data_IF_346741542068
#
_entry.id   IF_346741542068
#
_cell.length_a   1.000
_cell.length_b   1.000
_cell.length_c   1.000
_cell.angle_alpha   90.00
_cell.angle_beta   90.00
_cell.angle_gamma   90.00
#
_symmetry.space_group_name_H-M   'P 1'
#
loop_
_entity.id
_entity.type
_entity.pdbx_description
1 polymer ?
#
# COMPACT_ATOMS: atom_id res chain seq x y z
N UNK A 1 -5.19 13.25 -9.38
CA UNK A 1 -5.04 13.00 -7.65
C UNK A 1 -4.33 12.09 -7.31
N UNK A 2 -4.58 11.32 -7.68
CA UNK A 2 -3.94 9.66 -7.02
C UNK A 2 -2.69 9.53 -8.07
N UNK A 3 -2.81 10.04 -9.17
CA UNK A 3 -1.50 9.87 -9.94
C UNK A 3 -0.53 10.85 -9.26
N UNK A 4 -0.79 12.02 -9.41
CA UNK A 4 0.36 12.73 -8.37
C UNK A 4 0.50 12.32 -7.02
N UNK A 5 0.25 12.11 -6.30
CA UNK A 5 0.17 11.17 -5.21
C UNK A 5 1.32 10.34 -4.84
N UNK A 6 0.86 9.19 -6.28
CA UNK A 6 1.91 8.47 -6.83
C UNK A 6 3.40 8.96 -6.97
N UNK A 7 3.22 9.81 -8.44
CA UNK A 7 4.78 10.20 -8.50
C UNK A 7 5.37 11.20 -6.77
N UNK A 8 4.38 11.96 -6.03
CA UNK A 8 5.56 12.35 -5.14
C UNK A 8 6.34 11.10 -4.40
N UNK A 9 4.95 10.00 -3.88
CA UNK A 9 5.33 8.57 -3.29
C UNK A 9 7.00 8.37 -4.22
N UNK A 10 7.04 7.75 -5.31
CA UNK A 10 7.84 7.19 -6.25
C UNK A 10 9.29 8.20 -6.36
N UNK A 11 8.95 9.48 -6.30
CA UNK A 11 10.09 10.41 -6.33
C UNK A 11 10.67 10.69 -4.50
N UNK A 12 9.46 10.82 -3.59
CA UNK A 12 10.24 10.84 -2.49
C UNK A 12 11.10 9.37 -1.69
N UNK A 13 10.15 8.15 -2.36
CA UNK A 13 10.65 7.00 -2.27
C UNK A 13 12.47 6.86 -2.50
N UNK A 14 12.70 7.68 -3.57
CA UNK A 14 14.13 7.17 -3.92
C UNK A 14 14.80 7.96 -3.25
N UNK A 15 14.87 9.07 -2.62
CA UNK A 15 15.36 9.87 -1.15
C UNK A 15 15.32 8.65 0.18
N UNK A 16 15.06 8.01 0.56
CA UNK A 16 14.96 6.87 1.19
C UNK A 16 16.09 6.51 1.74
N UNK A 17 16.89 5.98 0.71
CA UNK A 17 18.71 5.50 1.03
C UNK A 17 19.44 6.72 1.61
N UNK A 18 19.27 7.89 1.19
CA UNK A 18 20.06 9.11 1.38
C UNK A 18 19.31 9.39 2.66
N UNK A 19 18.49 9.49 3.22
CA UNK A 19 18.14 9.63 5.24
C UNK A 19 18.47 8.57 5.25
N UNK A 20 18.42 7.12 4.88
CA UNK A 20 19.66 5.85 6.25
C UNK A 20 20.92 6.23 6.20
N UNK A 21 21.66 7.11 5.35
CA UNK A 21 22.76 6.75 4.98
C UNK A 21 23.47 8.70 5.79
N UNK A 22 22.45 9.74 5.75
CA UNK A 22 22.24 10.53 6.80
C UNK A 22 22.23 9.93 8.71
N UNK A 23 20.86 8.97 8.80
CA UNK A 23 20.94 8.68 9.95
C UNK A 23 22.12 7.65 10.53
N UNK A 24 23.16 6.94 9.63
CA UNK A 24 24.14 6.12 10.18
C UNK A 24 25.27 6.84 10.49
N UNK A 25 25.56 8.21 9.61
CA UNK A 25 26.44 9.44 9.73
C UNK A 25 26.10 9.87 11.60
N UNK A 26 25.07 10.28 12.19
CA UNK A 26 24.33 10.69 13.02
C UNK A 26 24.51 9.44 14.24
N UNK A 27 24.37 8.02 14.10
CA UNK A 27 25.10 7.13 14.80
C UNK A 27 26.26 7.44 15.26
N UNK A 28 27.16 7.83 14.03
CA UNK A 28 28.41 7.87 13.84
C UNK A 28 29.23 9.13 14.97
N UNK A 29 28.59 10.06 14.73
CA UNK A 29 28.87 11.21 15.24
C UNK A 29 27.83 11.08 16.62
N UNK A 30 26.94 10.49 17.04
CA UNK A 30 27.10 10.15 18.84
C UNK A 30 28.20 9.42 19.38
N UNK A 31 28.88 8.02 18.69
CA UNK A 31 29.72 6.99 19.21
C UNK A 31 31.07 8.16 19.55
N UNK A 32 31.28 8.96 18.76
CA UNK A 32 32.59 9.57 18.87
C UNK A 32 32.52 10.66 19.76
N UNK A 33 31.23 11.67 19.63
CA UNK A 33 31.12 12.52 20.66
C UNK A 33 31.22 12.48 22.11
N UNK A 34 31.45 10.63 22.89
CA UNK A 34 31.28 10.11 23.98
C UNK A 34 33.29 9.84 24.06
N UNK A 35 33.66 9.40 22.85
CA UNK A 35 34.87 8.81 22.91
C UNK A 35 36.19 9.70 22.72
N UNK A 36 36.10 10.48 22.03
CA UNK A 36 36.58 11.71 21.70
C UNK A 36 37.01 12.77 23.10
N UNK A 37 38.18 12.87 23.43
CA UNK A 37 38.38 13.45 24.18
C UNK A 37 37.93 15.51 23.96
N UNK A 38 38.60 15.69 22.49
CA UNK A 38 39.28 16.89 22.16
C UNK A 38 37.26 17.42 21.57
N UNK A 39 36.44 16.34 21.10
CA UNK A 39 35.18 16.75 20.87
C UNK A 39 34.56 17.27 21.57
N UNK A 40 34.49 16.63 23.22
CA UNK A 40 33.90 16.92 24.41
C UNK A 40 33.75 18.05 24.75
N UNK A 41 34.51 19.16 23.79
CA UNK A 41 34.09 20.81 24.52
C UNK A 41 32.95 20.94 23.67
N UNK A 42 32.40 20.53 22.50
CA UNK A 42 31.39 20.76 22.05
C UNK A 42 30.04 19.67 22.06
N UNK A 43 30.14 18.76 22.43
CA UNK A 43 29.45 17.46 22.69
C UNK A 43 27.95 17.31 22.57
N UNK A 44 27.39 18.64 23.27
CA UNK A 44 26.40 18.87 23.19
C UNK A 44 25.48 19.36 21.98
N UNK A 45 26.21 20.43 20.99
CA UNK A 45 25.63 19.92 19.83
C UNK A 45 26.23 19.49 18.51
N UNK A 46 27.12 18.41 18.77
CA UNK A 46 27.31 17.17 17.76
C UNK A 46 26.46 15.95 18.43
N UNK A 47 25.86 15.74 19.31
CA UNK A 47 24.82 15.37 19.79
C UNK A 47 23.43 15.55 19.40
N UNK A 48 23.46 16.57 19.64
CA UNK A 48 22.00 17.58 18.77
C UNK A 48 21.90 17.07 17.76
N UNK A 49 22.93 17.53 16.38
CA UNK A 49 22.75 16.60 15.32
C UNK A 49 22.60 15.57 14.90
N UNK A 50 23.32 14.63 15.47
CA UNK A 50 23.52 13.14 15.95
C UNK A 50 21.94 12.61 15.31
N UNK A 51 21.44 13.20 16.63
CA UNK A 51 20.11 13.38 17.20
C UNK A 51 18.94 13.67 15.71
N UNK A 52 19.43 14.74 15.23
CA UNK A 52 18.91 15.37 14.53
C UNK A 52 18.41 14.18 13.23
N UNK A 53 19.74 13.90 12.62
CA UNK A 53 20.00 12.53 11.58
C UNK A 53 19.12 11.37 11.57
N UNK A 54 18.99 11.38 12.74
CA UNK A 54 17.97 9.99 13.12
C UNK A 54 17.02 10.03 13.19
N UNK A 55 16.36 11.45 14.27
CA UNK A 55 14.71 12.03 13.86
C UNK A 55 14.29 12.24 12.16
N UNK A 56 14.68 12.49 11.48
CA UNK A 56 14.90 13.24 10.26
C UNK A 56 14.40 11.79 9.52
N UNK A 57 14.96 10.74 10.04
CA UNK A 57 14.84 9.51 9.24
C UNK A 57 13.15 8.43 9.46
N UNK A 58 13.01 8.63 10.92
CA UNK A 58 11.53 8.35 11.14
C UNK A 58 10.09 9.10 10.59
N UNK A 59 10.91 10.74 11.08
CA UNK A 59 9.63 11.46 9.92
C UNK A 59 9.47 11.45 8.44
N UNK A 60 10.68 11.15 7.87
CA UNK A 60 10.37 10.72 6.44
C UNK A 60 9.69 9.71 6.21
N UNK A 61 9.68 8.29 6.57
CA UNK A 61 9.33 7.23 6.77
C UNK A 61 8.01 7.12 6.98
N UNK A 62 7.54 8.22 8.16
CA UNK A 62 6.26 8.24 8.57
C UNK A 62 5.20 8.42 7.65
N UNK A 63 5.99 10.17 6.89
CA UNK A 63 5.49 10.73 5.83
C UNK A 63 5.22 9.70 4.64
N UNK A 64 5.98 9.09 4.25
CA UNK A 64 6.46 8.06 3.24
C UNK A 64 5.00 7.09 3.36
N UNK A 65 5.13 6.30 4.68
CA UNK A 65 3.66 5.63 4.91
C UNK A 65 2.62 6.02 5.29
N UNK A 66 2.04 7.24 5.60
CA UNK A 66 0.89 8.50 5.44
C UNK A 66 0.81 8.92 3.94
N UNK A 67 1.81 8.53 2.64
CA UNK A 67 1.23 9.03 1.56
C UNK A 67 0.77 7.77 1.04
N UNK A 68 1.44 6.38 1.09
CA UNK A 68 0.78 5.39 0.77
C UNK A 68 -0.16 5.14 0.63
N UNK A 69 -0.73 4.52 2.49
CA UNK A 69 -2.22 4.96 2.89
C UNK A 69 -3.25 5.35 2.50
N UNK A 70 -2.54 6.61 1.91
CA UNK A 70 -3.81 7.66 1.23
C UNK A 70 -3.99 7.60 -0.03
N UNK A 71 -3.07 6.79 -0.82
CA UNK A 71 -3.03 6.36 -1.99
C UNK A 71 -4.05 5.06 -1.75
N UNK A 72 -3.77 4.34 -1.32
CA UNK A 72 -4.70 3.29 -1.02
C UNK A 72 -5.86 3.09 -0.96
N UNK A 73 -6.09 4.28 -0.16
CA UNK A 73 -7.63 4.61 0.79
C UNK A 73 -8.18 5.13 -0.25
N UNK A 74 -7.87 6.25 -1.19
CA UNK A 74 -8.63 6.82 -2.19
C UNK A 74 -8.80 5.97 -3.63
N UNK A 75 -7.51 4.67 -3.95
CA UNK A 75 -7.94 3.79 -5.08
C UNK A 75 -9.22 3.13 -4.52
N UNK A 76 -9.07 2.43 -2.97
CA UNK A 76 -10.29 1.89 -2.64
C UNK A 76 -11.36 2.48 -2.83
N UNK A 77 -11.49 3.81 -2.04
CA UNK A 77 -13.05 4.56 -2.56
C UNK A 77 -13.45 4.79 -4.23
N UNK A 78 -12.67 5.04 -4.96
CA UNK A 78 -12.88 5.29 -5.76
C UNK A 78 -13.30 3.86 -6.83
N UNK A 79 -12.53 2.42 -6.06
CA UNK A 79 -13.29 1.34 -6.98
C UNK A 79 -14.88 1.08 -6.34
N UNK A 80 -15.41 1.57 -5.29
CA UNK A 80 -16.26 1.22 -4.80
C UNK A 80 -17.52 2.29 -5.20
N UNK A 81 -16.71 3.66 -5.67
CA UNK A 81 -17.76 4.60 -6.77
C UNK A 81 -18.20 3.60 -7.97
N UNK A 82 -17.15 3.42 -8.40
CA UNK A 82 -17.13 2.54 -9.74
C UNK A 82 -17.83 1.68 -9.89
N UNK A 83 -17.78 0.12 -8.79
CA UNK A 83 -18.90 -0.33 -8.89
C UNK A 83 -20.42 -0.07 -8.38
N UNK A 84 -20.77 1.28 -7.77
CA UNK A 84 -21.75 1.86 -7.54
C UNK A 84 -22.69 2.45 -8.69
N UNK A 85 -21.69 3.01 -9.57
CA UNK A 85 -21.98 2.75 -11.19
C UNK A 85 -22.97 1.71 -11.58
N UNK A 86 -24.23 2.12 -12.79
CA UNK A 86 -25.11 1.15 -13.07
C UNK A 86 -24.17 0.68 -14.12
N UNK A 87 -23.81 1.96 -15.07
CA UNK A 87 -23.04 1.51 -16.12
C UNK A 87 -21.93 0.54 -16.19
N UNK A 88 -21.35 0.36 -15.08
CA UNK A 88 -20.22 -0.94 -14.87
C UNK A 88 -20.36 -2.05 -14.67
N UNK A 89 -20.22 -2.77 -15.87
CA UNK A 89 -19.81 -3.82 -15.41
C UNK A 89 -18.26 -5.26 -15.30
N UNK A 90 -19.01 -6.19 -14.57
CA UNK A 90 -17.78 -6.96 -14.41
C UNK A 90 -17.57 -8.53 -15.30
N UNK A 91 -16.90 -8.67 -15.93
CA UNK A 91 -16.49 -9.87 -16.52
C UNK A 91 -15.35 -11.03 -15.93
N UNK A 92 -16.00 -12.01 -15.39
CA UNK A 92 -15.18 -13.16 -14.32
C UNK A 92 -14.67 -13.51 -16.07
N UNK A 93 -13.18 -13.88 -15.81
CA UNK A 93 -12.23 -14.56 -16.64
C UNK A 93 -12.31 -15.80 -16.13
N UNK A 94 -12.40 -16.46 -14.95
CA UNK A 94 -11.72 -17.61 -14.65
C UNK A 94 -12.92 -17.82 -13.35
N UNK A 95 -13.39 -19.30 -13.07
CA UNK A 95 -14.64 -19.73 -12.03
C UNK A 95 -13.97 -20.16 -10.98
N UNK A 96 -12.57 -19.76 -10.75
CA UNK A 96 -11.84 -20.60 -9.52
C UNK A 96 -12.46 -20.20 -8.15
N UNK A 97 -13.76 -19.32 -7.90
CA UNK A 97 -14.42 -19.04 -6.68
C UNK A 97 -15.45 -19.17 -6.71
N UNK A 98 -16.11 -20.29 -7.80
CA UNK A 98 -17.30 -19.92 -8.20
C UNK A 98 -17.55 -19.29 -9.27
N UNK A 99 -18.84 -18.75 -9.79
CA UNK A 99 -19.70 -18.84 -11.19
C UNK A 99 -20.58 -17.03 -10.64
N UNK A 100 -19.87 -16.11 -11.09
CA UNK A 100 -20.94 -15.34 -10.46
C UNK A 100 -21.38 -14.14 -11.65
N UNK A 101 -22.62 -13.59 -11.57
CA UNK A 101 -23.34 -12.35 -12.26
C UNK A 101 -22.50 -11.24 -12.03
N UNK A 102 -22.61 -10.13 -12.65
CA UNK A 102 -21.87 -8.89 -12.83
C UNK A 102 -22.43 -8.44 -11.58
N UNK A 103 -23.95 -8.44 -11.46
CA UNK A 103 -24.44 -7.85 -10.22
C UNK A 103 -23.84 -8.44 -8.87
N UNK A 104 -23.83 -9.73 -8.52
CA UNK A 104 -23.27 -10.05 -7.77
C UNK A 104 -22.24 -10.23 -7.03
N UNK A 105 -21.51 -9.87 -8.33
CA UNK A 105 -19.81 -9.76 -8.03
C UNK A 105 -19.39 -8.15 -7.36
N UNK A 106 -20.43 -7.29 -8.05
CA UNK A 106 -20.49 -5.73 -7.45
C UNK A 106 -20.62 -5.83 -6.37
N UNK A 107 -21.83 -6.80 -5.59
CA UNK A 107 -21.96 -6.33 -4.48
C UNK A 107 -20.99 -6.96 -2.89
N UNK A 108 -20.40 -8.09 -3.99
CA UNK A 108 -19.57 -9.10 -3.02
C UNK A 108 -18.26 -8.10 -2.94
N UNK A 109 -17.46 -7.02 -4.52
CA UNK A 109 -16.30 -6.36 -3.87
C UNK A 109 -16.63 -5.06 -3.86
N UNK A 110 -18.17 -4.37 -4.07
CA UNK A 110 -18.32 -3.50 -2.54
C UNK A 110 -17.96 -3.62 -0.96
N UNK A 111 -17.93 -4.86 -0.37
CA UNK A 111 -17.51 -5.00 0.65
C UNK A 111 -15.83 -4.58 0.95
N UNK A 112 -15.53 -4.41 0.43
CA UNK A 112 -13.89 -3.92 0.43
C UNK A 112 -13.54 -3.00 1.71
N UNK A 113 -12.72 -3.53 2.21
CA UNK A 113 -12.59 -2.98 3.52
C UNK A 113 -11.25 -3.30 3.62
N UNK A 114 -10.32 -2.24 4.70
CA UNK A 114 -9.11 -1.84 5.16
C UNK A 114 -8.59 -3.45 5.77
N UNK A 115 -7.43 -3.73 5.30
CA UNK A 115 -6.71 -4.78 5.54
C UNK A 115 -6.24 -4.78 7.24
N UNK A 116 -6.79 -5.57 8.20
CA UNK A 116 -5.98 -5.38 9.03
C UNK A 116 -4.42 -6.15 9.23
N UNK A 117 -3.35 -5.26 9.19
CA UNK A 117 -1.94 -6.28 9.33
C UNK A 117 -2.09 -7.68 9.71
N UNK A 118 -1.39 -8.59 9.15
CA UNK A 118 -1.44 -9.74 9.94
C UNK A 118 -0.13 -10.85 8.24
N UNK A 119 0.35 -11.50 9.12
CA UNK A 119 1.39 -12.44 8.19
C UNK A 119 0.96 -13.59 7.74
N UNK A 120 0.12 -13.12 6.42
CA UNK A 120 -0.21 -14.45 5.69
C UNK A 120 -0.04 -14.49 4.44
N UNK A 121 0.21 -15.55 3.13
CA UNK A 121 0.05 -15.32 1.59
C UNK A 121 -1.26 -15.48 1.26
N UNK A 122 -1.14 -15.36 -0.23
CA UNK A 122 -2.58 -15.66 -1.05
C UNK A 122 -2.11 -17.13 -1.81
N UNK A 123 -3.36 -17.90 -1.98
CA UNK A 123 -3.35 -19.40 -2.29
C UNK A 123 -3.61 -19.05 -4.02
N UNK A 124 -4.89 -19.26 -3.96
CA UNK A 124 -5.92 -19.35 -5.38
C UNK A 124 -5.98 -17.51 -5.91
N UNK A 125 -6.37 -17.47 -6.57
CA UNK A 125 -6.56 -16.36 -7.59
C UNK A 125 -7.52 -16.60 -8.81
N UNK A 126 -8.15 -15.47 -8.87
CA UNK A 126 -9.55 -14.66 -9.67
C UNK A 126 -9.49 -13.94 -10.44
N UNK A 127 -9.24 -13.69 -11.86
CA UNK A 127 -9.40 -12.53 -12.20
C UNK A 127 -10.05 -11.84 -13.17
N UNK A 128 -10.55 -10.67 -12.73
CA UNK A 128 -12.16 -9.91 -13.24
C UNK A 128 -11.49 -8.91 -14.04
N UNK A 129 -12.54 -8.46 -15.27
CA UNK A 129 -12.24 -7.22 -16.13
C UNK A 129 -13.19 -6.26 -15.76
N UNK A 130 -13.30 -5.26 -14.98
CA UNK A 130 -14.34 -4.16 -15.18
C UNK A 130 -14.51 -3.21 -16.38
N UNK A 131 -15.41 -3.16 -16.55
CA UNK A 131 -15.78 -2.15 -17.75
C UNK A 131 -16.60 -1.15 -17.37
N UNK A 132 -15.83 0.09 -17.69
CA UNK A 132 -16.80 1.24 -17.24
C UNK A 132 -16.19 2.43 -18.24
N UNK A 133 -17.12 3.44 -18.72
CA UNK A 133 -17.29 4.63 -19.27
C UNK A 133 -16.29 3.93 -20.52
N UNK A 134 -16.36 3.10 -21.30
CA UNK A 134 -15.32 3.00 -22.39
C UNK A 134 -14.09 2.57 -21.83
N UNK A 135 -13.78 2.03 -20.83
CA UNK A 135 -11.93 1.95 -20.43
C UNK A 135 -12.36 0.55 -19.45
N UNK A 136 -11.56 -0.36 -19.66
CA UNK A 136 -11.18 -1.56 -19.12
C UNK A 136 -10.13 -1.55 -18.41
N UNK A 137 -10.22 -2.24 -17.27
CA UNK A 137 -9.24 -2.62 -15.77
C UNK A 137 -9.56 -3.94 -15.11
N UNK A 138 -8.31 -4.17 -14.81
CA UNK A 138 -8.47 -5.42 -14.35
C UNK A 138 -8.16 -5.18 -12.49
N UNK A 139 -9.23 -6.29 -12.13
CA UNK A 139 -9.17 -6.66 -10.56
C UNK A 139 -8.67 -7.91 -10.38
N UNK A 140 -8.12 -8.23 -9.36
CA UNK A 140 -7.28 -9.49 -9.63
C UNK A 140 -7.81 -10.04 -7.72
N UNK A 141 -8.81 -10.48 -7.45
CA UNK A 141 -9.47 -11.06 -6.30
C UNK A 141 -8.34 -12.83 -6.07
N UNK A 142 -7.47 -12.54 -4.54
CA UNK A 142 -6.58 -13.29 -4.37
C UNK A 142 -7.13 -13.93 -2.71
N UNK A 143 -7.21 -15.50 -2.65
CA UNK A 143 -7.69 -15.72 -1.43
C UNK A 143 -6.51 -15.96 -0.49
N UNK A 144 -6.78 -15.55 0.83
CA UNK A 144 -6.11 -15.71 1.63
C UNK A 144 -5.57 -17.14 2.40
N UNK A 145 -4.03 -17.35 2.78
CA UNK A 145 -3.58 -19.12 2.80
C UNK A 145 -4.69 -18.99 4.31
N UNK A 146 -4.13 -18.39 5.18
CA UNK A 146 -4.86 -18.54 6.71
C UNK A 146 -6.04 -18.43 6.57
N UNK A 147 -6.71 -17.59 6.31
CA UNK A 147 -8.50 -17.33 6.78
C UNK A 147 -9.10 -17.58 5.08
N UNK A 148 -9.76 -19.10 4.68
CA UNK A 148 -10.05 -19.25 3.82
C UNK A 148 -11.71 -18.56 3.04
N UNK A 149 -12.07 -17.50 3.91
CA UNK A 149 -13.14 -16.38 3.44
C UNK A 149 -12.85 -15.02 3.49
N UNK A 150 -11.18 -14.86 3.84
CA UNK A 150 -10.95 -13.51 3.13
C UNK A 150 -10.31 -13.53 2.06
N UNK A 151 -10.17 -12.20 1.31
CA UNK A 151 -9.39 -12.44 0.11
C UNK A 151 -9.40 -10.90 -0.42
N UNK A 152 -8.44 -10.96 -0.90
CA UNK A 152 -7.60 -9.53 -1.16
C UNK A 152 -7.46 -9.09 -2.49
N UNK A 153 -8.15 -7.59 -2.60
CA UNK A 153 -8.08 -7.13 -3.89
C UNK A 153 -7.00 -5.96 -4.46
N UNK A 154 -6.71 -6.11 -5.68
CA UNK A 154 -6.13 -5.31 -6.49
C UNK A 154 -6.52 -5.25 -7.55
N UNK A 155 -6.37 -3.92 -7.82
CA UNK A 155 -6.84 -3.31 -9.37
C UNK A 155 -5.62 -2.14 -9.69
N UNK A 156 -5.99 -2.31 -10.79
CA UNK A 156 -4.56 -2.06 -11.65
C UNK A 156 -4.95 -0.69 -12.47
N UNK A 157 -5.70 -0.20 -12.27
CA UNK A 157 -5.84 1.31 -12.66
C UNK A 157 -4.74 2.14 -12.36
N UNK A 158 -3.98 1.94 -11.71
CA UNK A 158 -2.69 3.04 -11.12
C UNK A 158 -1.57 2.00 -11.19
N UNK A 159 -0.25 2.81 -10.69
CA UNK A 159 0.85 1.81 -10.59
C UNK A 159 0.44 0.93 -8.93
N UNK A 160 -0.10 1.72 -8.04
CA UNK A 160 -0.16 0.62 -6.73
C UNK A 160 -2.02 0.31 -7.34
N UNK A 161 -1.69 -1.37 -6.95
CA UNK A 161 -2.56 -1.72 -6.84
C UNK A 161 -2.70 -2.53 -8.70
N UNK A 162 -1.24 -2.76 -9.20
CA UNK A 162 -1.04 -3.18 -10.84
C UNK A 162 -0.80 -4.66 -10.02
N UNK A 163 -0.15 -5.76 -9.24
CA UNK A 163 0.26 -6.62 -9.01
C UNK A 163 0.42 -7.17 -7.80
N UNK A 164 1.46 -5.94 -7.00
CA UNK A 164 2.00 -6.21 -5.54
C UNK A 164 1.15 -5.34 -4.48
N UNK A 165 0.51 -4.43 -4.90
CA UNK A 165 -0.17 -4.13 -3.78
C UNK A 165 -1.57 -4.16 -3.52
N UNK A 166 -2.20 -4.46 -2.33
CA UNK A 166 -3.38 -5.15 -1.70
C UNK A 166 -4.30 -3.43 -1.95
N UNK A 167 -4.97 -3.15 -2.22
CA UNK A 167 -5.93 -2.19 -2.82
C UNK A 167 -7.25 -2.36 -1.25
N UNK A 168 -7.38 -3.36 -0.36
CA UNK A 168 -8.03 -4.00 0.54
C UNK A 168 -8.35 -5.78 0.58
N UNK A 169 -9.42 -5.79 1.68
CA UNK A 169 -9.86 -7.16 1.59
C UNK A 169 -11.50 -7.26 2.05
N UNK A 170 -11.74 -8.16 1.44
CA UNK A 170 -13.35 -8.61 1.57
C UNK A 170 -13.34 -10.09 2.79
N UNK A 171 -14.73 -10.04 3.13
CA UNK A 171 -14.40 -11.42 3.23
C UNK A 171 -16.07 -12.21 2.87
N UNK A 172 -16.05 -13.06 2.77
CA UNK A 172 -16.97 -13.50 1.55
C UNK A 172 -17.13 -15.24 1.84
N UNK A 173 -18.40 -15.44 2.41
CA UNK A 173 -18.91 -17.18 2.29
C UNK A 173 -19.00 -17.98 1.12
N UNK A 174 -19.41 -16.49 -0.38
CA UNK A 174 -19.96 -17.12 -1.16
C UNK A 174 -19.08 -17.26 -2.47
N UNK A 175 -17.74 -17.01 -2.30
CA UNK A 175 -16.15 -17.60 -2.91
C UNK A 175 -15.99 -18.90 -2.26
N UNK A 176 -15.86 -19.48 -3.27
CA UNK A 176 -15.89 -21.30 -3.03
C UNK A 176 -14.54 -21.71 -3.84
#
# INVERSE_FOLDING_TARGET
MIEILENIYSFSFHFLPYSFVLAFIGVVILLISNIVESLKKNSEKLRFTGIFFLLQLFIFTIILVIIQTTIITKIRNELIIILKNPNTQIIQKDQTFGKFTSTEMKIELQKIKESEPHHSGTEREMQLVLLTNGKTYNIKVAQDECDKKEYWIFFDKYGSGKSSEEIGRIKSEKFK
#
